data_IF_955038225113
#
_entry.id   IF_955038225113
#
_cell.length_a   1.000
_cell.length_b   1.000
_cell.length_c   1.000
_cell.angle_alpha   90.00
_cell.angle_beta   90.00
_cell.angle_gamma   90.00
#
_symmetry.space_group_name_H-M   'P 1'
#
loop_
_entity.id
_entity.type
_entity.pdbx_description
1 polymer ?
#
# COMPACT_ATOMS: atom_id res chain seq x y z
N UNK A 1 22.99 -9.06 -8.48
CA UNK A 1 21.18 -8.88 -7.35
C UNK A 1 21.42 -10.34 -7.25
N UNK A 2 21.00 -9.71 -5.77
CA UNK A 2 21.11 -11.04 -4.57
C UNK A 2 19.14 -10.96 -5.05
N UNK A 3 18.82 -12.54 -5.22
CA UNK A 3 17.25 -13.22 -5.49
C UNK A 3 16.91 -12.68 -3.97
N UNK A 4 15.54 -12.26 -3.80
CA UNK A 4 14.94 -12.07 -2.72
C UNK A 4 14.63 -13.70 -1.83
N UNK A 5 14.94 -13.88 -0.60
CA UNK A 5 14.87 -15.02 -0.09
C UNK A 5 13.63 -15.69 0.25
N UNK A 6 12.67 -16.58 -0.64
CA UNK A 6 11.23 -16.59 -0.87
C UNK A 6 11.68 -17.69 0.03
N UNK A 7 10.18 -17.01 1.17
CA UNK A 7 10.31 -18.56 1.96
C UNK A 7 8.87 -19.30 1.73
N UNK A 8 8.59 -20.12 1.26
CA UNK A 8 8.00 -21.29 1.60
C UNK A 8 6.73 -21.54 2.45
N UNK A 9 5.59 -21.29 2.53
CA UNK A 9 5.03 -21.12 3.86
C UNK A 9 3.38 -22.20 3.48
N UNK A 10 2.75 -23.12 4.07
CA UNK A 10 1.71 -23.56 3.95
C UNK A 10 0.92 -22.70 4.43
N UNK A 11 -0.32 -22.73 3.19
CA UNK A 11 -1.27 -21.85 3.91
C UNK A 11 -2.79 -22.62 3.04
N UNK A 12 -3.69 -22.44 4.09
CA UNK A 12 -5.14 -22.80 3.92
C UNK A 12 -5.54 -22.09 3.51
N UNK A 13 -6.45 -22.42 2.00
CA UNK A 13 -6.97 -21.55 0.76
C UNK A 13 -8.53 -22.56 0.49
N UNK A 14 -9.54 -21.39 0.36
CA UNK A 14 -11.15 -22.10 -0.42
C UNK A 14 -10.43 -23.58 -1.15
N UNK A 15 -11.27 -24.48 -0.84
CA UNK A 15 -11.10 -25.10 -2.20
C UNK A 15 -11.51 -25.11 -3.27
N UNK A 16 -13.04 -24.08 -3.52
CA UNK A 16 -13.24 -23.60 -4.85
C UNK A 16 -12.36 -23.01 -5.39
N UNK A 17 -11.72 -21.97 -4.67
CA UNK A 17 -10.87 -20.81 -5.09
C UNK A 17 -9.78 -21.47 -5.82
N UNK A 18 -9.23 -22.60 -5.25
CA UNK A 18 -7.76 -23.35 -5.45
C UNK A 18 -8.16 -23.98 -6.83
N UNK A 19 -9.42 -24.64 -6.73
CA UNK A 19 -10.03 -25.28 -8.29
C UNK A 19 -10.19 -24.55 -9.62
N UNK A 20 -10.98 -23.53 -8.86
CA UNK A 20 -10.81 -22.84 -10.38
C UNK A 20 -9.90 -21.39 -10.85
N UNK A 21 -8.97 -21.41 -9.74
CA UNK A 21 -7.35 -20.56 -9.95
C UNK A 21 -6.77 -21.88 -11.19
N UNK A 22 -6.68 -23.09 -11.03
CA UNK A 22 -6.11 -24.11 -11.82
C UNK A 22 -7.18 -24.40 -12.73
N UNK A 23 -8.28 -24.49 -12.88
CA UNK A 23 -9.00 -24.69 -14.10
C UNK A 23 -8.58 -23.50 -15.09
N UNK A 24 -8.17 -22.39 -14.69
CA UNK A 24 -7.81 -20.65 -15.27
C UNK A 24 -6.82 -21.31 -15.37
N UNK A 25 -6.03 -21.93 -15.32
CA UNK A 25 -3.94 -21.51 -15.08
C UNK A 25 -3.67 -20.53 -14.53
N UNK A 26 -3.96 -19.90 -13.33
CA UNK A 26 -3.76 -18.62 -12.56
C UNK A 26 -2.45 -19.30 -11.81
N UNK A 27 -1.40 -18.79 -11.88
CA UNK A 27 -0.55 -18.95 -10.67
C UNK A 27 -0.55 -18.73 -9.26
N UNK A 28 -1.17 -19.74 -8.62
CA UNK A 28 -1.65 -19.26 -6.72
C UNK A 28 -0.60 -18.73 -5.98
N UNK A 29 0.75 -19.16 -6.69
CA UNK A 29 1.61 -18.51 -5.75
C UNK A 29 2.19 -17.00 -5.97
N UNK A 30 2.06 -16.53 -7.01
CA UNK A 30 1.89 -14.94 -7.48
C UNK A 30 1.00 -14.49 -6.97
N UNK A 31 -0.30 -14.51 -7.43
CA UNK A 31 -1.21 -14.00 -7.27
C UNK A 31 -1.58 -13.78 -5.81
N UNK A 32 -1.20 -14.82 -4.46
CA UNK A 32 -1.04 -14.43 -3.13
C UNK A 32 -0.20 -13.40 -2.70
N UNK A 33 0.94 -13.93 -3.46
CA UNK A 33 2.46 -12.66 -3.27
C UNK A 33 1.66 -11.44 -3.69
N UNK A 34 0.78 -10.65 -4.99
CA UNK A 34 0.40 -9.52 -5.20
C UNK A 34 -0.51 -9.49 -4.27
N UNK A 35 -1.53 -9.98 -3.86
CA UNK A 35 -2.48 -10.06 -2.97
C UNK A 35 -1.50 -9.35 -1.27
N UNK A 36 -0.99 -10.14 -0.95
CA UNK A 36 -0.26 -9.97 0.16
C UNK A 36 0.28 -8.18 0.39
N UNK A 37 1.13 -7.98 -0.81
CA UNK A 37 1.66 -6.89 -0.96
C UNK A 37 0.89 -5.81 -1.16
N UNK A 38 -0.57 -5.35 -1.71
CA UNK A 38 -1.74 -4.77 -1.70
C UNK A 38 -2.20 -4.63 -0.21
N UNK A 39 -2.52 -5.61 0.15
CA UNK A 39 -2.84 -6.03 1.64
C UNK A 39 -2.12 -5.05 3.07
N UNK A 40 -0.50 -5.19 2.67
CA UNK A 40 0.18 -4.47 3.38
C UNK A 40 0.32 -3.07 2.92
N UNK A 41 0.51 -2.72 1.94
CA UNK A 41 0.30 -1.39 1.56
C UNK A 41 -0.95 -0.66 1.77
N UNK A 42 -2.05 -1.23 1.68
CA UNK A 42 -3.28 -0.23 2.15
C UNK A 42 -3.00 -0.30 3.75
N UNK A 43 -2.31 -0.96 4.66
CA UNK A 43 -2.58 -1.24 6.25
C UNK A 43 -1.37 -0.11 6.66
N UNK A 44 -0.15 -0.06 5.58
CA UNK A 44 0.61 0.88 5.82
C UNK A 44 0.03 2.23 5.46
N UNK A 45 -0.63 2.81 4.80
CA UNK A 45 -1.27 3.78 4.22
C UNK A 45 -2.25 4.11 5.32
N UNK A 46 -2.93 3.02 5.99
CA UNK A 46 -4.01 3.31 7.34
C UNK A 46 -3.26 3.68 8.26
N UNK A 47 -1.98 3.29 8.76
CA UNK A 47 -1.29 3.70 9.58
C UNK A 47 -0.66 4.79 9.24
N UNK A 48 -0.44 5.12 8.02
CA UNK A 48 0.62 6.19 7.47
C UNK A 48 -0.66 7.99 7.95
N UNK A 49 -1.62 7.64 7.46
CA UNK A 49 -2.75 8.40 7.92
C UNK A 49 -2.86 8.65 8.77
N UNK A 50 -3.37 7.89 9.78
CA UNK A 50 -3.29 8.24 11.35
C UNK A 50 -1.70 8.60 11.91
N UNK A 51 -0.85 8.40 11.60
CA UNK A 51 0.56 9.10 12.65
C UNK A 51 0.11 10.46 11.58
N UNK A 52 0.06 11.00 10.56
CA UNK A 52 0.41 12.18 10.02
C UNK A 52 -1.16 12.98 9.72
N UNK A 53 -2.00 12.79 10.88
CA UNK A 53 -2.93 13.18 10.74
C UNK A 53 -2.89 14.46 11.36
N UNK A 54 -1.58 14.52 12.62
CA UNK A 54 -1.82 16.24 13.59
C UNK A 54 -0.64 16.70 12.34
N UNK A 55 0.26 15.94 11.85
CA UNK A 55 1.38 16.71 11.11
C UNK A 55 0.86 17.45 9.89
N UNK A 56 -0.03 16.84 9.15
CA UNK A 56 -0.95 17.48 8.30
C UNK A 56 -1.64 18.54 8.72
N UNK A 57 -2.66 18.81 9.85
CA UNK A 57 -3.15 19.79 10.54
C UNK A 57 -2.63 20.53 11.03
N UNK A 58 -1.35 20.80 11.64
CA UNK A 58 -0.53 21.48 11.76
C UNK A 58 -0.24 22.12 10.56
N UNK A 59 0.13 21.31 9.24
CA UNK A 59 0.70 21.79 8.18
C UNK A 59 -0.43 22.75 7.44
N UNK A 60 -1.81 22.44 7.75
CA UNK A 60 -3.00 23.12 7.47
C UNK A 60 -2.95 24.44 8.00
N UNK A 61 -3.43 24.15 9.16
CA UNK A 61 -3.33 25.35 9.53
C UNK A 61 -2.39 26.32 9.61
N UNK A 62 -1.00 26.16 9.31
CA UNK A 62 0.21 27.26 9.55
C UNK A 62 0.09 27.75 7.49
N UNK A 63 -0.65 27.22 6.75
CA UNK A 63 -0.79 27.51 5.99
C UNK A 63 -2.30 28.41 5.31
N UNK A 64 -3.02 28.08 6.30
CA UNK A 64 -4.41 29.35 6.72
C UNK A 64 -3.72 30.50 7.18
N UNK A 65 -2.84 30.33 7.86
CA UNK A 65 -2.53 31.59 8.85
C UNK A 65 -1.13 32.08 7.79
N UNK A 66 -0.20 31.70 7.17
CA UNK A 66 0.64 32.35 6.65
C UNK A 66 0.55 32.31 5.14
N UNK A 67 -0.34 31.82 4.17
CA UNK A 67 -0.61 31.63 3.52
C UNK A 67 0.89 30.23 2.79
N UNK A 68 0.35 30.70 1.06
CA UNK A 68 1.03 29.37 0.76
C UNK A 68 2.93 29.47 0.82
N UNK A 69 3.48 29.15 1.17
CA UNK A 69 4.95 29.09 1.47
C UNK A 69 5.32 29.08 -0.49
N UNK A 70 6.53 30.16 -0.65
CA UNK A 70 7.11 30.56 -1.72
C UNK A 70 5.91 30.59 -3.28
N UNK A 71 4.50 31.16 -2.48
CA UNK A 71 3.74 31.39 -3.69
C UNK A 71 4.03 32.57 -4.38
N UNK A 72 4.71 33.43 -3.78
CA UNK A 72 5.53 34.14 -4.60
C UNK A 72 6.43 34.12 -5.81
N UNK A 73 6.99 32.92 -5.72
CA UNK A 73 7.89 32.24 -6.75
C UNK A 73 6.72 31.56 -7.56
N UNK A 74 5.46 31.34 -7.24
CA UNK A 74 4.92 30.47 -8.87
C UNK A 74 5.01 31.07 -10.07
N UNK A 75 5.23 30.44 -10.89
CA UNK A 75 5.25 30.88 -12.45
C UNK A 75 4.10 30.20 -12.89
N UNK A 76 3.02 30.78 -13.29
CA UNK A 76 2.02 29.94 -14.36
C UNK A 76 2.14 29.85 -16.10
#
# INVERSE_FOLDING_TARGET
MSQPARKSTRLSLDANLVSEACALKIDISRAAEEGMAKAIKAEREHLWRLESAEAIRFHNEYVEKHGLPHAKYRQF
#
